data_IF_726709212900
#
_entry.id   IF_726709212900
#
_cell.length_a   1.000
_cell.length_b   1.000
_cell.length_c   1.000
_cell.angle_alpha   90.00
_cell.angle_beta   90.00
_cell.angle_gamma   90.00
#
_symmetry.space_group_name_H-M   'P 1'
#
loop_
_entity.id
_entity.type
_entity.pdbx_description
1 polymer ?
#
# COMPACT_ATOMS: atom_id res chain seq x y z
N UNK A 1 -18.45 3.86 -5.59
CA UNK A 1 -17.42 4.31 -6.20
C UNK A 1 -15.87 3.68 -5.95
N UNK A 2 -15.18 2.53 -6.89
CA UNK A 2 -14.36 1.72 -6.07
C UNK A 2 -13.36 2.83 -5.19
N UNK A 3 -12.92 1.82 -3.80
CA UNK A 3 -12.10 2.04 -2.84
C UNK A 3 -10.83 3.33 -3.53
N UNK A 4 -10.09 2.43 -4.41
CA UNK A 4 -9.05 3.10 -5.31
C UNK A 4 -9.18 4.62 -5.39
N UNK A 5 -10.44 4.90 -5.57
CA UNK A 5 -10.64 6.61 -5.91
C UNK A 5 -11.11 7.45 -4.25
N UNK A 6 -11.21 6.83 -3.54
CA UNK A 6 -11.47 7.48 -2.31
C UNK A 6 -10.42 8.06 -1.70
N UNK A 7 -9.89 9.49 -0.84
CA UNK A 7 -8.92 9.87 -0.26
C UNK A 7 -9.46 9.28 0.88
N UNK A 8 -7.43 9.54 1.60
CA UNK A 8 -7.10 8.72 3.04
C UNK A 8 -7.94 9.67 4.05
N UNK A 9 -8.39 10.97 3.58
CA UNK A 9 -9.83 11.24 4.49
C UNK A 9 -11.00 10.58 4.74
N UNK A 10 -11.50 10.07 3.68
CA UNK A 10 -12.33 9.36 3.80
C UNK A 10 -12.29 7.77 4.26
N UNK A 11 -11.03 7.62 3.93
CA UNK A 11 -11.11 5.82 4.10
C UNK A 11 -10.26 5.38 5.22
N UNK A 12 -9.49 6.64 6.02
CA UNK A 12 -9.20 6.46 7.13
C UNK A 12 -10.19 6.56 8.47
N UNK A 13 -11.26 7.03 8.89
CA UNK A 13 -12.23 7.04 9.14
C UNK A 13 -12.70 5.37 9.51
N UNK A 14 -13.14 4.87 8.24
CA UNK A 14 -14.00 3.92 7.75
C UNK A 14 -12.97 2.71 8.94
N UNK A 15 -11.52 3.05 8.25
CA UNK A 15 -10.69 1.88 8.93
C UNK A 15 -10.19 1.92 10.04
N UNK A 16 -10.66 3.17 11.01
CA UNK A 16 -10.42 3.00 12.27
C UNK A 16 -11.80 2.80 13.06
N UNK A 17 -13.34 2.98 12.65
CA UNK A 17 -14.40 2.11 13.32
C UNK A 17 -14.62 0.96 12.47
N UNK A 18 -13.64 0.46 12.57
CA UNK A 18 -13.97 -1.07 11.58
C UNK A 18 -15.41 -1.18 10.34
N UNK A 19 -15.28 -0.37 9.72
CA UNK A 19 -16.12 -0.35 8.55
C UNK A 19 -15.24 -0.80 6.85
N UNK A 20 -13.96 -0.87 7.31
CA UNK A 20 -13.58 -1.30 6.37
C UNK A 20 -12.31 -1.98 6.62
N UNK A 21 -11.83 -3.10 6.16
CA UNK A 21 -10.32 -3.84 6.49
C UNK A 21 -9.67 -3.00 5.73
N UNK A 22 -8.12 -3.01 6.11
CA UNK A 22 -6.98 -2.40 6.03
C UNK A 22 -6.88 -3.96 4.56
N UNK A 23 -6.88 -4.85 4.74
CA UNK A 23 -6.35 -6.32 4.04
C UNK A 23 -7.44 -6.05 2.49
N UNK A 24 -8.75 -5.55 3.05
CA UNK A 24 -9.70 -5.54 1.90
C UNK A 24 -9.10 -4.43 1.27
N UNK A 25 -8.37 -3.13 1.38
CA UNK A 25 -8.14 -1.97 1.07
C UNK A 25 -6.92 -2.22 -0.23
N UNK A 26 -6.11 -2.97 0.63
CA UNK A 26 -5.04 -3.22 -0.15
C UNK A 26 -5.00 -4.08 -1.40
N UNK A 27 -5.90 -5.30 -1.13
CA UNK A 27 -6.01 -6.32 -1.91
C UNK A 27 -7.22 -5.50 -3.45
N UNK A 28 -7.57 -4.52 -3.01
CA UNK A 28 -8.38 -3.62 -3.97
C UNK A 28 -7.50 -2.84 -4.77
N UNK A 29 -6.31 -2.15 -4.07
CA UNK A 29 -5.19 -1.61 -4.84
C UNK A 29 -4.73 -2.52 -5.82
N UNK A 30 -4.38 -4.36 -5.23
CA UNK A 30 -3.21 -4.93 -5.98
C UNK A 30 -4.32 -5.51 -6.79
N UNK A 31 -5.69 -5.50 -7.23
CA UNK A 31 -6.03 -6.03 -8.00
C UNK A 31 -6.50 -4.91 -8.87
N UNK A 32 -6.73 -3.47 -8.78
CA UNK A 32 -6.14 -2.61 -9.66
C UNK A 32 -4.96 -2.40 -10.55
N UNK A 33 -3.74 -2.26 -9.86
CA UNK A 33 -2.86 -2.66 -9.89
C UNK A 33 -2.22 -3.74 -11.50
N UNK A 34 -2.59 -4.49 -11.49
CA UNK A 34 -2.48 -5.97 -11.85
C UNK A 34 -3.37 -5.46 -13.17
N UNK A 35 -4.45 -4.91 -12.80
CA UNK A 35 -5.26 -4.74 -14.11
C UNK A 35 -4.67 -3.32 -14.84
N UNK A 36 -4.53 -2.13 -14.49
CA UNK A 36 -4.49 -0.87 -15.18
C UNK A 36 -2.67 -0.68 -15.39
N UNK A 37 -1.95 -1.20 -14.47
CA UNK A 37 -0.58 -1.20 -14.72
C UNK A 37 0.21 -1.20 -16.22
N UNK A 38 -0.44 -2.63 -16.05
CA UNK A 38 0.72 -2.66 -18.23
C UNK A 38 0.15 -1.95 -19.40
N UNK A 39 -0.53 -0.80 -18.87
CA UNK A 39 -1.11 -0.05 -19.96
C UNK A 39 -0.34 1.39 -19.21
N UNK A 40 -0.17 1.32 -17.93
CA UNK A 40 0.55 2.49 -17.54
C UNK A 40 2.19 2.45 -17.15
N UNK A 41 2.66 1.28 -16.76
CA UNK A 41 3.79 1.21 -16.52
C UNK A 41 4.30 2.32 -15.14
N UNK A 42 3.43 2.60 -14.00
CA UNK A 42 3.72 3.48 -13.43
C UNK A 42 4.77 2.51 -11.70
N UNK A 43 4.45 1.37 -12.11
CA UNK A 43 5.57 0.91 -10.50
C UNK A 43 6.32 0.51 -11.32
N UNK A 44 7.79 -0.08 -10.77
CA UNK A 44 8.55 -1.29 -11.04
C UNK A 44 8.62 -2.10 -10.26
N UNK A 45 8.44 -2.43 -9.08
CA UNK A 45 8.29 -3.70 -8.33
C UNK A 45 6.80 -2.84 -7.36
N UNK A 46 6.09 -4.28 -7.04
CA UNK A 46 4.99 -4.60 -6.14
C UNK A 46 4.84 -5.63 -5.36
N UNK A 47 5.71 -4.76 -3.87
CA UNK A 47 5.48 -6.06 -2.79
C UNK A 47 4.16 -6.51 -2.52
N UNK A 48 3.61 -7.09 -3.15
CA UNK A 48 1.85 -7.54 -2.96
C UNK A 48 2.08 -8.75 -1.97
N UNK A 49 3.12 -9.29 -1.08
CA UNK A 49 2.98 -10.35 -0.22
C UNK A 49 3.76 -9.11 1.28
N UNK A 50 4.17 -8.56 0.82
CA UNK A 50 4.40 -7.85 2.38
C UNK A 50 3.67 -6.84 2.24
N UNK A 51 2.67 -6.48 1.53
CA UNK A 51 1.82 -5.44 1.72
C UNK A 51 0.62 -6.06 2.56
N UNK A 52 -0.10 -7.33 2.39
CA UNK A 52 -0.71 -8.09 2.45
C UNK A 52 -0.68 -8.53 4.24
N UNK A 53 0.77 -8.39 4.12
CA UNK A 53 0.95 -9.36 5.95
C UNK A 53 1.03 -8.02 6.71
N UNK A 54 1.15 -6.72 5.82
CA UNK A 54 1.59 -5.31 6.89
C UNK A 54 0.06 -5.20 6.93
N UNK A 55 -1.04 -5.45 6.14
CA UNK A 55 -2.11 -5.35 6.31
C UNK A 55 -2.73 -5.81 7.31
N UNK A 56 -2.77 -7.23 7.27
CA UNK A 56 -3.32 -8.36 8.32
C UNK A 56 -2.48 -8.22 9.63
N UNK A 57 -1.64 -7.10 9.86
CA UNK A 57 -0.68 -6.69 11.16
C UNK A 57 -1.53 -5.25 11.64
N UNK A 58 -1.63 -4.94 10.61
CA UNK A 58 -2.56 -3.18 10.85
C UNK A 58 -4.14 -3.70 11.48
N UNK A 59 -4.55 -4.84 10.76
CA UNK A 59 -5.92 -5.04 10.88
C UNK A 59 -6.03 -5.20 12.48
N UNK A 60 -5.17 -6.51 12.61
CA UNK A 60 -5.49 -7.02 14.26
C UNK A 60 -4.87 -5.87 15.36
N UNK A 61 -3.90 -4.62 15.04
CA UNK A 61 -3.93 -3.79 16.06
C UNK A 61 -5.15 -2.88 15.81
N UNK A 62 -5.59 -2.50 14.96
CA UNK A 62 -6.79 -1.75 15.05
C UNK A 62 -8.30 -2.48 15.78
N UNK A 63 -8.08 -3.49 15.46
CA UNK A 63 -9.11 -4.24 15.99
C UNK A 63 -9.00 -4.38 17.62
N UNK A 64 -7.96 -4.36 18.10
CA UNK A 64 -7.31 -3.83 19.84
C UNK A 64 -7.52 -2.70 19.65
N UNK A 65 -7.64 -1.75 19.25
CA UNK A 65 -7.76 -0.55 19.73
C UNK A 65 -6.74 0.26 19.34
N UNK A 66 -5.51 -0.23 19.05
CA UNK A 66 -4.18 0.46 19.31
C UNK A 66 -4.40 1.25 17.80
N UNK A 67 -5.15 2.35 17.47
CA UNK A 67 -5.15 2.91 16.38
C UNK A 67 -3.91 3.92 16.26
N UNK A 68 -3.16 4.27 15.15
CA UNK A 68 -2.04 4.94 15.17
C UNK A 68 -1.90 6.28 14.78
N UNK A 69 -3.15 6.30 14.03
CA UNK A 69 -3.74 7.79 13.31
C UNK A 69 -3.96 7.36 11.52
N UNK A 70 -4.21 8.27 11.14
CA UNK A 70 -4.57 8.41 9.74
C UNK A 70 -4.02 7.48 8.78
N UNK A 71 -2.98 6.97 8.77
CA UNK A 71 -1.66 6.05 8.29
C UNK A 71 -1.99 4.60 8.36
N UNK A 72 -3.24 4.61 9.59
CA UNK A 72 -2.51 3.24 10.21
C UNK A 72 -3.30 2.00 8.89
N UNK A 73 -3.01 1.73 8.42
CA UNK A 73 -3.60 0.66 7.41
C UNK A 73 -4.33 0.70 6.59
N UNK A 74 -3.39 2.00 5.73
CA UNK A 74 -3.34 2.74 4.39
C UNK A 74 -2.36 2.42 3.42
N UNK A 75 -2.53 1.56 2.38
CA UNK A 75 -1.78 1.49 1.07
C UNK A 75 -0.91 2.83 1.25
N UNK A 76 0.84 2.48 0.60
CA UNK A 76 1.39 3.15 0.12
C UNK A 76 2.19 3.11 -0.99
N UNK A 77 2.57 4.05 -2.30
CA UNK A 77 3.49 3.56 -3.21
C UNK A 77 4.42 4.51 -2.99
N UNK A 78 5.94 4.09 -3.19
CA UNK A 78 7.15 4.89 -2.45
C UNK A 78 7.65 5.39 -3.98
N UNK A 79 7.72 6.41 -4.54
CA UNK A 79 8.94 6.95 -5.60
C UNK A 79 10.13 5.77 -5.73
N UNK A 80 10.94 5.15 -6.65
CA UNK A 80 12.34 4.61 -6.63
C UNK A 80 13.81 5.91 -6.70
N UNK A 81 12.82 6.60 -5.92
CA UNK A 81 13.88 7.81 -5.54
C UNK A 81 14.22 7.55 -4.03
N UNK A 82 13.47 6.84 -3.21
CA UNK A 82 13.71 6.59 -1.39
C UNK A 82 13.89 5.46 -1.39
N UNK A 83 15.05 5.40 -0.56
CA UNK A 83 15.76 4.28 -0.08
C UNK A 83 14.86 2.93 1.24
N UNK A 84 14.19 2.30 0.84
CA UNK A 84 13.96 1.32 2.05
C UNK A 84 15.21 -0.01 2.06
N UNK A 85 15.05 0.18 3.31
CA UNK A 85 16.09 -1.26 3.48
C UNK A 85 15.55 -2.39 3.17
N UNK A 86 16.45 -3.56 2.28
CA UNK A 86 16.23 -5.06 2.01
C UNK A 86 15.43 -5.08 0.43
N UNK A 87 15.74 -4.10 -0.33
CA UNK A 87 14.96 -3.65 -1.43
C UNK A 87 15.75 -3.02 -2.37
N UNK A 88 15.92 -3.37 -3.73
CA UNK A 88 16.86 -2.36 -4.37
C UNK A 88 16.44 -1.23 -4.63
N UNK A 89 17.31 -0.26 -4.62
CA UNK A 89 16.67 1.06 -5.24
C UNK A 89 17.41 1.56 -6.31
N UNK A 90 17.01 2.30 -7.91
CA UNK A 90 17.71 1.89 -8.42
C UNK A 90 17.90 3.29 -9.21
N UNK A 91 16.79 4.48 -8.51
CA UNK A 91 16.95 5.92 -8.62
C UNK A 91 16.25 6.35 -10.20
N UNK A 92 16.00 5.19 -10.57
CA UNK A 92 15.19 5.22 -12.11
C UNK A 92 16.36 4.52 -12.91
N UNK A 93 17.67 4.41 -13.30
CA UNK A 93 18.95 3.93 -13.62
C UNK A 93 19.47 2.59 -13.54
N UNK A 94 20.21 2.36 -14.85
CA UNK A 94 20.65 1.14 -15.03
C UNK A 94 22.04 0.94 -14.28
N UNK A 95 22.47 2.78 -13.86
CA UNK A 95 23.71 2.16 -13.19
C UNK A 95 23.63 1.90 -11.89
N UNK A 96 22.23 1.65 -11.11
CA UNK A 96 22.00 1.40 -9.72
C UNK A 96 21.01 0.20 -9.92
N UNK A 97 21.02 -0.41 -10.50
CA UNK A 97 20.02 -1.74 -11.27
C UNK A 97 20.31 -3.13 -9.92
N UNK A 98 21.32 -2.92 -9.43
CA UNK A 98 21.75 -4.02 -8.42
C UNK A 98 22.32 -3.52 -7.32
N UNK A 99 21.61 -2.31 -7.17
CA UNK A 99 21.95 -1.46 -5.91
C UNK A 99 20.25 -2.45 -4.70
#
# INVERSE_FOLDING_TARGET
>A
MELTYKSVAELAPMIQCGELSPVELAKSCLDRITRVDPILNAFLDVWGDQAMETAEVAENEIAKGNYRGALHGIPVGLKDLIDVAGTPTTGGSKVLADN
#
